data_IF_401073079239
#
_entry.id   IF_401073079239
#
_cell.length_a   1.000
_cell.length_b   1.000
_cell.length_c   1.000
_cell.angle_alpha   90.00
_cell.angle_beta   90.00
_cell.angle_gamma   90.00
#
_symmetry.space_group_name_H-M   'P 1'
#
loop_
_entity.id
_entity.type
_entity.pdbx_description
1 polymer ?
#
# COMPACT_ATOMS: atom_id res chain seq x y z
N UNK A 1 7.19 7.37 -6.19
CA UNK A 1 6.73 6.59 -5.06
C UNK A 1 7.44 5.56 -4.74
N UNK A 2 8.30 5.54 -3.36
CA UNK A 2 8.82 4.41 -2.63
C UNK A 2 7.95 3.93 -1.62
N UNK A 3 8.09 2.84 -1.27
CA UNK A 3 7.32 1.79 0.01
C UNK A 3 8.59 1.00 0.75
N UNK A 4 8.50 0.78 1.72
CA UNK A 4 8.99 -0.57 2.54
C UNK A 4 7.85 -1.06 3.58
N UNK A 5 7.78 -2.62 3.42
CA UNK A 5 6.92 -3.32 4.25
C UNK A 5 7.91 -4.07 4.94
N UNK A 6 7.59 -4.43 6.13
CA UNK A 6 8.11 -5.92 6.94
C UNK A 6 7.19 -6.31 8.12
N UNK A 7 7.09 -7.50 7.99
CA UNK A 7 6.71 -8.52 8.47
C UNK A 7 7.56 -9.13 9.32
N UNK A 8 7.28 -8.96 11.25
CA UNK A 8 8.05 -10.22 11.53
C UNK A 8 8.01 -11.45 11.68
N UNK A 9 8.54 -12.11 11.80
CA UNK A 9 9.16 -13.46 11.90
C UNK A 9 8.23 -14.13 13.57
N UNK A 10 7.63 -14.64 13.87
CA UNK A 10 7.44 -14.92 15.00
C UNK A 10 7.01 -16.52 15.26
N UNK A 11 7.57 -16.96 15.97
CA UNK A 11 8.12 -18.52 15.66
C UNK A 11 8.40 -19.54 14.95
N UNK A 12 7.39 -20.22 14.44
CA UNK A 12 7.13 -20.80 12.94
C UNK A 12 6.60 -20.04 11.83
N UNK A 13 6.25 -19.45 12.01
CA UNK A 13 5.27 -18.32 11.34
C UNK A 13 6.74 -16.81 10.34
N UNK A 14 7.06 -17.86 9.19
CA UNK A 14 8.25 -16.46 8.64
C UNK A 14 7.27 -14.99 8.39
N UNK A 15 8.36 -14.32 8.71
CA UNK A 15 8.09 -13.06 8.21
C UNK A 15 8.56 -12.68 6.79
N UNK A 16 8.91 -11.31 6.41
CA UNK A 16 9.15 -10.92 5.19
C UNK A 16 9.59 -9.63 5.04
N UNK A 17 10.60 -9.10 3.80
CA UNK A 17 10.33 -7.57 3.90
C UNK A 17 9.98 -7.89 2.24
N UNK A 18 9.21 -6.47 1.71
CA UNK A 18 8.96 -5.98 0.77
C UNK A 18 9.49 -4.13 0.49
N UNK A 19 10.24 -4.31 -1.15
CA UNK A 19 10.76 -2.61 -1.57
C UNK A 19 10.25 -2.89 -2.35
N UNK A 20 9.48 -1.84 -2.22
CA UNK A 20 8.92 -1.34 -3.97
C UNK A 20 8.85 -0.19 -4.04
N UNK A 21 9.07 0.52 -5.41
CA UNK A 21 9.52 1.93 -6.35
C UNK A 21 8.49 1.57 -7.12
N UNK A 22 8.06 2.99 -7.70
CA UNK A 22 7.27 2.98 -9.00
C UNK A 22 6.77 4.71 -9.08
N UNK A 23 5.52 4.56 -10.08
CA UNK A 23 5.51 5.77 -11.14
C UNK A 23 3.96 5.90 -10.77
N UNK A 24 3.68 7.01 -10.56
CA UNK A 24 2.01 7.38 -11.12
C UNK A 24 1.82 8.91 -11.42
N UNK A 25 0.66 8.49 -12.79
CA UNK A 25 0.64 9.87 -13.21
C UNK A 25 -0.86 9.51 -13.23
N UNK A 26 -1.65 11.28 -13.54
CA UNK A 26 -3.01 11.20 -12.96
C UNK A 26 -3.81 12.46 -13.72
N UNK A 27 -4.81 12.41 -14.03
CA UNK A 27 -5.28 13.83 -14.46
C UNK A 27 -6.60 13.54 -13.07
N UNK A 28 -6.97 15.14 -13.41
CA UNK A 28 -8.65 15.73 -12.32
C UNK A 28 -9.33 17.06 -12.84
N UNK A 29 -10.33 16.87 -12.91
CA UNK A 29 -10.98 17.75 -13.33
C UNK A 29 -12.36 18.41 -12.16
N UNK A 30 -12.23 19.66 -12.28
CA UNK A 30 -13.54 20.14 -11.18
C UNK A 30 -14.38 20.17 -11.86
N UNK A 31 -15.64 19.68 -11.68
CA UNK A 31 -17.03 19.59 -12.46
C UNK A 31 -17.72 20.33 -12.12
N UNK A 32 -17.70 21.54 -10.93
CA UNK A 32 -17.78 22.50 -10.47
C UNK A 32 -17.60 22.96 -8.95
N UNK A 33 -17.69 23.92 -8.41
CA UNK A 33 -16.96 24.30 -7.47
C UNK A 33 -17.14 23.90 -6.26
N UNK A 34 -17.88 22.30 -6.00
CA UNK A 34 -17.94 21.13 -4.87
C UNK A 34 -17.49 20.35 -5.24
N UNK A 35 -17.27 19.61 -6.34
CA UNK A 35 -16.80 18.48 -6.82
C UNK A 35 -15.81 18.41 -7.82
N UNK A 36 -14.91 17.53 -7.36
CA UNK A 36 -13.48 16.94 -8.49
C UNK A 36 -13.74 15.70 -8.23
N UNK A 37 -13.55 15.25 -9.65
CA UNK A 37 -12.88 14.06 -10.36
C UNK A 37 -11.39 13.79 -10.81
N UNK A 38 -11.24 12.37 -10.94
CA UNK A 38 -10.35 12.38 -11.44
C UNK A 38 -9.79 10.38 -11.54
N UNK A 39 -8.55 10.25 -12.46
CA UNK A 39 -8.08 8.78 -12.75
C UNK A 39 -6.79 8.75 -12.54
N UNK A 40 -6.15 8.04 -12.13
CA UNK A 40 -4.82 7.81 -12.34
C UNK A 40 -4.51 6.32 -12.78
N UNK A 41 -3.22 5.93 -12.78
CA UNK A 41 -2.61 4.90 -13.48
C UNK A 41 -1.12 4.83 -12.59
N UNK A 42 -0.62 3.82 -11.71
CA UNK A 42 0.27 3.26 -11.08
C UNK A 42 0.71 2.34 -11.86
N UNK A 43 2.19 2.43 -11.80
CA UNK A 43 2.99 0.77 -11.87
C UNK A 43 3.97 0.95 -10.92
N UNK A 44 4.09 0.03 -10.01
CA UNK A 44 5.13 -0.01 -8.70
C UNK A 44 5.98 -1.61 -9.62
N UNK A 45 7.55 -1.57 -8.89
CA UNK A 45 7.89 -3.08 -8.87
C UNK A 45 8.42 -3.10 -7.51
N UNK A 46 8.45 -4.23 -6.77
CA UNK A 46 8.50 -4.58 -5.80
C UNK A 46 9.77 -5.83 -5.21
N UNK A 47 10.91 -5.58 -5.06
CA UNK A 47 11.84 -6.80 -4.16
C UNK A 47 11.51 -7.13 -3.17
N UNK A 48 11.11 -8.66 -2.93
CA UNK A 48 10.33 -9.41 -1.81
C UNK A 48 11.62 -10.70 -1.23
N UNK A 49 11.82 -10.40 0.08
CA UNK A 49 12.69 -11.06 0.72
C UNK A 49 12.38 -11.82 1.88
N UNK A 50 12.79 -13.39 2.13
CA UNK A 50 11.92 -13.36 3.41
C UNK A 50 12.99 -13.49 4.03
N UNK A 51 12.19 -13.68 5.60
CA UNK A 51 13.28 -13.22 6.67
C UNK A 51 13.63 -14.07 7.45
N UNK A 52 13.37 -15.44 7.15
CA UNK A 52 14.15 -16.57 7.99
C UNK A 52 15.16 -17.08 6.91
N UNK A 53 15.88 -17.21 7.33
CA UNK A 53 17.12 -17.97 6.69
C UNK A 53 17.57 -17.43 5.22
N UNK A 54 16.91 -16.47 5.01
CA UNK A 54 17.08 -15.95 3.36
C UNK A 54 17.25 -16.96 2.20
N UNK A 55 16.39 -17.86 2.32
CA UNK A 55 16.37 -18.84 1.46
C UNK A 55 15.08 -18.97 0.06
N UNK A 56 14.21 -17.64 0.57
CA UNK A 56 13.30 -16.74 -0.35
C UNK A 56 13.08 -15.68 -0.92
N UNK A 57 13.40 -15.11 -2.25
CA UNK A 57 13.38 -14.01 -2.90
C UNK A 57 12.03 -14.04 -3.94
N UNK A 58 12.17 -12.98 -4.03
CA UNK A 58 11.06 -12.31 -5.29
C UNK A 58 10.60 -11.58 -5.95
N UNK A 59 10.09 -11.14 -6.70
CA UNK A 59 9.37 -9.96 -7.50
C UNK A 59 8.25 -9.76 -7.07
N UNK A 60 7.64 -8.33 -7.72
CA UNK A 60 6.34 -8.15 -7.80
C UNK A 60 5.90 -6.88 -8.50
N UNK A 61 5.55 -7.31 -10.14
CA UNK A 61 5.36 -6.24 -10.78
C UNK A 61 3.78 -6.00 -10.28
N UNK A 62 3.40 -4.79 -10.28
CA UNK A 62 1.71 -3.92 -9.94
C UNK A 62 1.48 -3.08 -10.83
N UNK A 63 0.14 -3.29 -11.43
CA UNK A 63 -0.23 -2.48 -12.40
C UNK A 63 -1.80 -1.95 -11.99
N UNK A 64 -1.69 -0.86 -11.63
CA UNK A 64 -3.64 -0.07 -11.07
C UNK A 64 -4.05 1.24 -11.73
N UNK A 65 -5.41 1.31 -11.66
CA UNK A 65 -5.82 1.70 -12.11
C UNK A 65 -6.93 2.41 -10.83
N UNK A 66 -6.76 4.04 -10.77
CA UNK A 66 -7.60 4.80 -9.89
C UNK A 66 -8.48 5.41 -10.65
N UNK A 67 -9.48 5.51 -9.70
CA UNK A 67 -10.81 6.97 -10.10
C UNK A 67 -10.62 7.29 -8.74
N UNK A 68 -10.74 8.57 -8.56
CA UNK A 68 -11.57 8.86 -7.43
C UNK A 68 -12.35 10.36 -7.52
N UNK A 69 -13.03 10.46 -6.42
CA UNK A 69 -13.86 11.27 -6.47
C UNK A 69 -13.96 12.24 -5.50
N UNK A 70 -13.96 13.80 -5.46
CA UNK A 70 -14.22 14.72 -3.88
C UNK A 70 -14.99 15.28 -3.99
N UNK A 71 -15.94 15.48 -2.68
CA UNK A 71 -17.52 16.26 -3.01
C UNK A 71 -17.04 17.15 -1.63
N UNK A 72 -16.91 18.61 -1.99
CA UNK A 72 -17.15 19.20 -0.80
C UNK A 72 -18.27 20.10 -0.37
N UNK A 73 -18.83 20.09 0.51
CA UNK A 73 -20.26 20.54 1.14
C UNK A 73 -19.29 21.72 2.16
N UNK A 74 -19.00 23.06 2.42
CA UNK A 74 -19.45 24.09 3.63
C UNK A 74 -17.91 23.25 4.11
N UNK A 75 -18.00 23.02 5.25
CA UNK A 75 -17.10 22.72 6.01
C UNK A 75 -16.17 20.93 6.00
N UNK A 76 -17.68 20.28 5.59
CA UNK A 76 -17.22 18.79 4.94
C UNK A 76 -16.59 18.22 3.56
N UNK A 77 -15.59 17.45 3.71
CA UNK A 77 -15.13 16.88 2.33
C UNK A 77 -15.53 15.48 2.54
N UNK A 78 -15.84 14.64 1.31
CA UNK A 78 -15.81 13.57 1.09
C UNK A 78 -15.17 12.91 0.08
N UNK A 79 -14.19 12.06 0.24
CA UNK A 79 -13.31 12.02 -0.80
C UNK A 79 -13.66 10.29 -0.59
N UNK A 80 -14.09 9.85 -2.18
CA UNK A 80 -14.05 8.07 -2.86
C UNK A 80 -12.83 7.62 -3.58
N UNK A 81 -12.21 6.52 -3.33
CA UNK A 81 -11.69 5.92 -4.50
C UNK A 81 -11.95 4.76 -4.34
N UNK A 82 -11.73 4.45 -5.91
CA UNK A 82 -11.96 2.68 -6.61
C UNK A 82 -10.73 2.60 -7.06
N UNK A 83 -10.08 1.72 -6.61
CA UNK A 83 -8.84 0.78 -7.63
C UNK A 83 -9.02 -0.44 -7.69
N UNK A 84 -8.27 -0.99 -9.19
CA UNK A 84 -8.28 -2.09 -9.40
C UNK A 84 -7.36 -2.25 -10.49
N UNK A 85 -6.43 -3.37 -10.36
CA UNK A 85 -4.89 -3.64 -10.86
C UNK A 85 -4.99 -4.96 -10.98
N UNK A 86 -3.91 -5.46 -11.70
CA UNK A 86 -3.03 -6.50 -11.78
C UNK A 86 -1.94 -6.54 -11.16
N UNK A 87 -1.25 -7.76 -10.75
CA UNK A 87 0.02 -7.92 -10.09
C UNK A 87 0.58 -9.48 -10.83
N UNK A 88 2.09 -9.32 -11.12
CA UNK A 88 2.60 -10.36 -11.46
C UNK A 88 3.96 -10.44 -10.92
N UNK A 89 4.26 -11.84 -10.30
CA UNK A 89 5.39 -12.39 -9.01
C UNK A 89 5.96 -13.47 -9.27
N UNK A 90 7.02 -13.27 -9.56
CA UNK A 90 8.10 -14.58 -9.31
C UNK A 90 8.69 -14.72 -8.14
N UNK A 91 8.87 -15.53 -8.01
CA UNK A 91 9.18 -16.31 -6.04
C UNK A 91 10.20 -17.53 -6.48
N UNK A 92 11.47 -17.54 -5.74
CA UNK A 92 12.75 -17.70 -5.90
C UNK A 92 13.09 -19.02 -4.78
N UNK A 93 13.25 -19.94 -4.04
CA UNK A 93 13.99 -20.32 -2.90
C UNK A 93 15.09 -20.96 -3.37
N UNK A 94 15.84 -21.25 -2.06
CA UNK A 94 16.54 -23.07 -2.60
C UNK A 94 15.92 -23.82 -1.28
N UNK A 95 15.89 -24.70 -2.20
CA UNK A 95 15.19 -26.25 -0.94
C UNK A 95 17.32 -26.91 -1.08
N UNK A 96 17.35 -27.52 0.19
CA UNK A 96 18.61 -28.44 0.52
C UNK A 96 17.56 -29.86 0.63
N UNK A 97 17.74 -30.65 -0.21
CA UNK A 97 16.94 -32.34 -0.16
C UNK A 97 18.08 -33.07 -0.61
N UNK A 98 18.60 -33.88 0.16
CA UNK A 98 19.58 -34.97 -0.03
C UNK A 98 21.11 -34.84 0.41
N UNK A 99 21.56 -34.78 -0.80
CA UNK A 99 23.38 -34.36 -0.56
C UNK A 99 23.31 -32.97 -1.49
N UNK A 100 22.23 -32.52 -2.25
CA UNK A 100 22.49 -31.16 -2.87
C UNK A 100 21.41 -30.09 -2.77
N UNK A 101 22.14 -28.73 -3.17
CA UNK A 101 21.00 -27.72 -2.85
C UNK A 101 20.31 -27.29 -4.14
N UNK A 102 19.25 -27.18 -4.44
CA UNK A 102 18.16 -26.82 -5.35
C UNK A 102 17.73 -25.55 -5.46
N UNK A 103 17.96 -24.36 -6.78
CA UNK A 103 17.15 -23.46 -6.70
C UNK A 103 15.61 -24.05 -7.41
N UNK A 104 14.74 -23.17 -6.92
CA UNK A 104 13.27 -23.28 -7.76
C UNK A 104 13.11 -22.12 -8.02
N UNK A 105 12.20 -21.84 -9.15
CA UNK A 105 11.94 -20.23 -9.32
C UNK A 105 9.84 -20.98 -9.79
N UNK A 106 8.80 -20.14 -9.32
CA UNK A 106 7.50 -19.72 -9.22
C UNK A 106 7.15 -17.95 -9.63
N UNK A 107 6.41 -18.69 -10.40
CA UNK A 107 5.63 -17.60 -11.23
C UNK A 107 3.87 -17.46 -11.18
N UNK A 108 4.01 -16.61 -10.21
CA UNK A 108 1.99 -16.24 -10.78
C UNK A 108 1.71 -14.69 -10.87
N UNK A 109 0.33 -14.81 -11.59
CA UNK A 109 -0.17 -13.39 -11.63
C UNK A 109 -1.36 -13.53 -10.42
N UNK A 110 -2.05 -11.92 -10.45
CA UNK A 110 -3.36 -11.99 -9.99
C UNK A 110 -4.13 -10.57 -9.90
N UNK A 111 -5.00 -10.06 -9.04
CA UNK A 111 -5.42 -8.44 -9.45
C UNK A 111 -6.03 -8.43 -8.20
N UNK A 112 -5.79 -6.94 -8.01
CA UNK A 112 -6.77 -6.61 -6.84
C UNK A 112 -7.47 -5.34 -7.14
N UNK A 113 -8.63 -5.25 -6.10
CA UNK A 113 -9.69 -4.30 -6.30
C UNK A 113 -9.45 -3.91 -4.75
N UNK A 114 -9.75 -2.43 -4.92
CA UNK A 114 -10.11 -1.54 -3.29
C UNK A 114 -11.39 -0.51 -3.72
N UNK A 115 -11.79 -0.13 -2.21
CA UNK A 115 -12.11 1.15 -2.39
C UNK A 115 -11.93 1.85 -0.99
N UNK A 116 -11.85 3.10 -0.69
CA UNK A 116 -11.60 3.83 0.31
C UNK A 116 -12.64 5.07 0.18
N UNK A 117 -12.99 5.28 1.16
CA UNK A 117 -13.36 6.63 1.80
C UNK A 117 -13.45 7.14 2.88
N UNK A 118 -13.15 8.48 2.41
CA UNK A 118 -12.55 9.43 3.57
C UNK A 118 -13.39 10.79 3.84
N UNK A 119 -14.02 11.04 4.66
CA UNK A 119 -14.65 12.20 5.72
C UNK A 119 -13.52 12.67 6.55
N UNK A 120 -13.90 14.17 5.93
CA UNK A 120 -13.11 15.42 6.72
C UNK A 120 -13.76 16.63 7.33
N UNK A 121 -13.61 17.09 8.06
CA UNK A 121 -14.45 18.21 8.82
C UNK A 121 -13.15 19.76 8.97
N UNK A 122 -13.51 20.73 7.98
CA UNK A 122 -12.57 22.20 8.64
C UNK A 122 -13.19 22.83 9.39
N UNK A 123 -11.56 22.95 10.57
CA UNK A 123 -11.68 22.88 12.08
C UNK A 123 -10.80 24.69 11.41
N UNK A 124 -11.06 25.96 11.03
CA UNK A 124 -10.34 26.98 10.91
C UNK A 124 -9.63 27.21 12.82
N UNK A 125 -7.93 27.26 12.25
CA UNK A 125 -7.58 27.63 13.32
C UNK A 125 -7.33 28.90 13.74
N UNK A 126 -7.63 29.83 12.76
CA UNK A 126 -7.17 31.25 13.21
C UNK A 126 -7.81 32.11 11.88
N UNK A 127 -8.12 33.26 11.62
CA UNK A 127 -9.61 34.15 11.17
C UNK A 127 -8.79 34.03 9.55
N UNK A 128 -7.60 34.18 9.50
CA UNK A 128 -6.96 34.10 7.66
C UNK A 128 -7.19 32.73 6.86
N UNK A 129 -7.52 31.47 7.68
CA UNK A 129 -7.88 30.29 7.31
C UNK A 129 -6.08 29.40 6.87
N UNK A 130 -5.10 30.61 7.00
CA UNK A 130 -4.04 30.17 6.80
C UNK A 130 -3.12 28.55 7.86
N UNK A 131 -4.49 28.25 8.78
CA UNK A 131 -4.26 27.02 9.66
C UNK A 131 -5.35 26.45 9.91
N UNK A 132 -5.41 25.21 9.41
CA UNK A 132 -6.84 24.40 9.63
C UNK A 132 -6.78 23.04 10.06
N UNK A 133 -7.27 22.87 11.13
CA UNK A 133 -7.10 20.93 11.94
C UNK A 133 -8.50 20.08 11.14
N UNK A 134 -8.49 19.51 10.58
CA UNK A 134 -9.45 17.74 10.36
C UNK A 134 -9.61 16.87 10.83
N UNK A 135 -10.40 16.33 11.83
CA UNK A 135 -10.91 15.43 12.03
C UNK A 135 -11.05 14.56 11.26
N UNK A 136 -10.60 13.30 10.93
CA UNK A 136 -10.89 12.33 9.88
C UNK A 136 -11.47 11.35 10.47
N UNK A 137 -11.92 10.10 9.39
CA UNK A 137 -12.46 9.60 9.15
C UNK A 137 -12.41 8.65 8.27
N UNK A 138 -11.53 7.46 8.08
CA UNK A 138 -11.23 6.55 7.00
C UNK A 138 -11.95 5.13 7.30
N UNK A 139 -12.39 4.95 5.60
CA UNK A 139 -13.14 3.56 5.46
C UNK A 139 -12.09 2.60 4.42
N UNK A 140 -11.34 1.96 4.77
CA UNK A 140 -11.25 1.15 3.04
C UNK A 140 -11.27 -0.37 3.46
N UNK A 141 -11.04 -1.22 2.04
CA UNK A 141 -11.37 -2.53 2.16
C UNK A 141 -10.65 -2.53 0.56
N UNK A 142 -9.46 -3.65 0.70
CA UNK A 142 -8.93 -4.38 -0.04
C UNK A 142 -9.33 -5.69 -0.58
N UNK A 143 -9.04 -6.63 -1.59
CA UNK A 143 -9.20 -7.65 -1.81
C UNK A 143 -8.23 -7.91 -2.91
N UNK A 144 -7.03 -8.95 -2.76
CA UNK A 144 -6.26 -9.28 -3.39
C UNK A 144 -6.61 -10.90 -3.84
N UNK A 145 -6.43 -11.56 -4.83
CA UNK A 145 -6.09 -12.60 -5.52
C UNK A 145 -4.46 -13.36 -6.07
N UNK A 146 -4.02 -14.12 -6.18
CA UNK A 146 -3.28 -14.33 -6.50
C UNK A 146 -3.83 -15.89 -7.23
N UNK A 147 -3.06 -15.96 -8.19
CA UNK A 147 -3.46 -17.60 -9.00
C UNK A 147 -2.67 -18.36 -8.78
N UNK A 148 -2.78 -19.96 -8.48
CA UNK A 148 -2.25 -21.06 -8.07
C UNK A 148 -0.95 -21.21 -9.10
N UNK A 149 0.56 -21.67 -8.48
CA UNK A 149 1.58 -21.99 -9.21
C UNK A 149 1.87 -23.34 -9.33
N UNK A 150 3.21 -23.78 -9.75
CA UNK A 150 4.07 -24.74 -9.74
C UNK A 150 5.45 -24.22 -9.75
N UNK A 151 6.36 -24.82 -8.74
CA UNK A 151 7.89 -24.61 -9.25
C UNK A 151 8.65 -25.26 -10.33
N UNK A 152 9.31 -24.83 -10.41
CA UNK A 152 10.68 -25.80 -11.35
C UNK A 152 12.18 -25.68 -11.00
N UNK A 153 12.69 -26.80 -11.46
CA UNK A 153 13.92 -26.47 -10.71
C UNK A 153 14.79 -27.40 -9.59
N UNK A 154 13.64 -28.12 -8.97
CA UNK A 154 13.78 -29.15 -7.62
C UNK A 154 13.02 -30.13 -7.62
N UNK A 155 12.36 -30.73 -9.64
CA UNK A 155 11.74 -31.68 -9.37
C UNK A 155 10.20 -32.17 -8.83
N UNK A 156 10.43 -33.46 -8.48
CA UNK A 156 9.66 -34.25 -7.22
C UNK A 156 9.65 -32.90 -5.88
N UNK A 157 10.56 -32.22 -5.70
CA UNK A 157 10.77 -31.39 -4.20
C UNK A 157 10.33 -29.94 -4.33
N UNK A 158 10.06 -29.36 -5.90
CA UNK A 158 9.17 -28.23 -6.03
C UNK A 158 7.83 -28.51 -5.32
N UNK A 159 7.06 -27.36 -4.88
CA UNK A 159 5.95 -27.26 -4.51
C UNK A 159 5.04 -26.93 -5.93
N UNK A 160 3.62 -27.25 -5.77
CA UNK A 160 2.54 -26.75 -5.90
C UNK A 160 1.93 -25.96 -5.04
N UNK A 161 1.60 -24.57 -5.22
CA UNK A 161 0.46 -23.56 -4.90
C UNK A 161 -0.96 -23.60 -5.03
N UNK A 162 -1.60 -23.53 -4.74
CA UNK A 162 -3.29 -23.56 -4.93
C UNK A 162 -2.84 -21.61 -4.93
N UNK A 163 -4.25 -21.29 -5.47
CA UNK A 163 -4.81 -19.83 -5.55
C UNK A 163 -5.34 -19.38 -4.09
N UNK A 164 -4.65 -18.24 -3.46
CA UNK A 164 -5.14 -17.23 -2.59
C UNK A 164 -5.67 -16.20 -2.76
N UNK A 165 -5.89 -15.68 -1.75
CA UNK A 165 -7.43 -14.72 -1.73
C UNK A 165 -7.02 -14.20 -0.47
N UNK A 166 -7.35 -13.01 -0.11
CA UNK A 166 -7.64 -11.90 0.97
C UNK A 166 -8.12 -11.06 0.72
N UNK A 167 -9.03 -11.03 1.97
CA UNK A 167 -9.71 -9.54 2.13
C UNK A 167 -9.29 -8.71 3.53
N UNK A 168 -8.69 -7.60 3.38
CA UNK A 168 -8.42 -6.91 4.42
C UNK A 168 -9.90 -5.68 4.30
N UNK A 169 -10.58 -5.07 5.38
CA UNK A 169 -11.05 -4.07 5.64
C UNK A 169 -9.95 -2.95 7.10
N UNK A 170 -9.90 -1.76 7.03
CA UNK A 170 -9.43 -0.69 7.69
C UNK A 170 -10.47 0.66 7.69
N UNK A 171 -10.72 0.47 9.14
CA UNK A 171 -11.16 1.48 10.05
C UNK A 171 -10.26 2.75 10.40
N UNK A 172 -9.82 3.98 10.35
CA UNK A 172 -8.97 4.76 10.82
C UNK A 172 -10.09 6.04 11.23
N UNK A 173 -9.59 6.62 12.83
CA UNK A 173 -9.95 7.43 13.06
C UNK A 173 -8.91 8.91 13.67
N UNK A 174 -8.71 9.73 13.33
CA UNK A 174 -8.00 10.54 13.89
C UNK A 174 -7.68 11.91 13.26
N UNK A 175 -6.87 12.60 13.41
CA UNK A 175 -6.80 13.99 12.76
C UNK A 175 -5.61 14.59 11.48
N UNK A 176 -6.55 15.94 10.63
CA UNK A 176 -4.84 16.17 9.86
C UNK A 176 -4.43 17.73 10.49
N UNK A 177 -3.31 18.03 10.39
CA UNK A 177 -3.04 19.60 10.40
C UNK A 177 -2.55 19.70 9.41
N UNK A 178 -3.13 21.22 8.48
CA UNK A 178 -2.74 21.89 7.61
C UNK A 178 -2.23 23.15 7.92
N UNK A 179 -1.34 23.58 7.49
CA UNK A 179 -0.51 24.96 7.52
C UNK A 179 0.08 25.74 6.36
N UNK A 180 0.06 27.01 6.34
CA UNK A 180 1.05 27.95 5.49
C UNK A 180 2.41 27.74 6.16
N UNK A 181 3.19 27.94 6.08
CA UNK A 181 4.50 27.73 6.46
C UNK A 181 5.70 28.26 5.61
N UNK A 182 6.76 29.17 5.98
CA UNK A 182 7.89 29.57 5.36
C UNK A 182 7.32 30.65 4.56
N UNK A 183 7.37 31.75 4.56
CA UNK A 183 7.50 32.81 3.05
C UNK A 183 8.53 32.83 2.00
N UNK A 184 9.19 31.85 2.09
CA UNK A 184 10.64 31.81 1.61
C UNK A 184 11.26 30.89 0.58
N UNK A 185 10.24 29.66 0.90
CA UNK A 185 10.84 28.84 -0.20
C UNK A 185 10.31 29.35 -1.76
N UNK A 186 11.11 29.36 -2.79
CA UNK A 186 11.17 30.14 -4.18
C UNK A 186 9.78 30.90 -4.18
N UNK A 187 9.97 32.10 -2.90
CA UNK A 187 9.19 33.22 -2.63
C UNK A 187 7.81 33.31 -2.34
N UNK A 188 6.91 31.56 -1.87
CA UNK A 188 5.75 31.69 -1.52
C UNK A 188 5.57 30.88 -1.02
N UNK A 189 4.68 30.48 0.20
CA UNK A 189 4.40 30.09 0.82
C UNK A 189 4.20 28.29 0.98
N UNK A 190 4.81 27.76 1.68
CA UNK A 190 4.49 26.10 1.41
C UNK A 190 3.47 25.33 2.29
N UNK A 191 2.21 24.57 1.82
CA UNK A 191 1.42 24.39 2.53
C UNK A 191 1.81 23.00 3.41
N UNK A 192 2.12 23.07 4.53
CA UNK A 192 2.66 21.64 5.64
C UNK A 192 1.50 20.98 5.86
N UNK A 193 1.82 19.56 5.95
CA UNK A 193 0.36 18.62 6.15
C UNK A 193 0.99 17.88 7.47
N UNK A 194 0.37 17.47 8.76
CA UNK A 194 0.91 16.11 9.37
C UNK A 194 -0.14 15.74 9.46
N UNK A 195 -0.65 14.40 9.47
CA UNK A 195 -1.82 13.35 9.54
C UNK A 195 -1.17 12.52 11.06
N UNK A 196 -2.12 11.74 11.94
CA UNK A 196 -2.14 10.93 12.97
C UNK A 196 -3.36 9.64 13.38
N UNK A 197 -3.13 8.86 12.97
CA UNK A 197 -4.85 8.27 12.99
C UNK A 197 -4.50 7.23 13.79
N UNK A 198 -5.36 6.85 14.74
CA UNK A 198 -5.49 5.23 15.04
C UNK A 198 -6.26 4.22 13.92
N UNK A 199 -5.97 3.54 13.73
CA UNK A 199 -6.84 2.58 12.74
C UNK A 199 -6.67 1.09 13.35
N UNK A 200 -7.91 0.25 12.39
CA UNK A 200 -8.19 -1.21 13.14
C UNK A 200 -8.64 -1.72 11.87
N UNK A 201 -8.08 -3.00 11.86
CA UNK A 201 -8.06 -4.14 10.76
C UNK A 201 -9.31 -4.65 10.64
N UNK A 202 -10.21 -4.92 9.68
CA UNK A 202 -10.83 -6.01 9.79
C UNK A 202 -10.62 -6.99 8.84
N UNK A 203 -11.08 -8.45 8.95
CA UNK A 203 -11.24 -9.27 7.91
C UNK A 203 -9.80 -10.04 8.33
N UNK A 204 -8.89 -10.43 7.08
CA UNK A 204 -7.85 -11.73 7.34
C UNK A 204 -6.60 -10.62 7.54
N UNK A 205 -5.98 -11.37 8.36
CA UNK A 205 -4.74 -11.15 9.50
C UNK A 205 -3.18 -11.93 8.94
N UNK A 206 -3.35 -12.56 8.17
CA UNK A 206 -2.13 -13.42 7.37
C UNK A 206 -2.59 -14.49 6.06
N UNK A 207 -2.02 -14.32 5.15
CA UNK A 207 -1.91 -15.09 4.12
C UNK A 207 -2.00 -16.58 4.78
N UNK A 208 -3.27 -17.58 3.90
CA UNK A 208 -2.99 -18.66 4.00
C UNK A 208 -2.71 -19.01 2.78
N UNK A 209 -2.26 -20.17 2.37
CA UNK A 209 -2.14 -20.87 1.31
C UNK A 209 -1.95 -22.46 1.73
N UNK A 210 -2.54 -23.13 0.47
CA UNK A 210 -2.61 -24.58 0.34
C UNK A 210 -1.27 -24.87 -0.64
N UNK A 211 -0.49 -25.74 0.33
CA UNK A 211 1.24 -25.62 -0.55
C UNK A 211 0.82 -27.74 -0.67
N UNK A 212 1.30 -28.17 -1.53
CA UNK A 212 1.95 -30.07 -1.94
C UNK A 212 3.10 -30.22 -2.61
N UNK A 213 3.34 -30.97 -2.30
CA UNK A 213 5.01 -31.49 -3.00
C UNK A 213 4.73 -31.95 -4.46
N UNK A 214 5.04 -31.11 -5.02
CA UNK A 214 5.05 -32.06 -7.21
C UNK A 214 4.82 -33.40 -7.07
N UNK A 215 6.20 -34.37 -5.81
CA UNK A 215 5.92 -35.52 -6.39
C UNK A 215 5.34 -36.24 -5.27
N UNK A 216 4.18 -35.69 -4.88
CA UNK A 216 2.86 -36.35 -3.61
C UNK A 216 1.95 -35.27 -3.72
N UNK A 217 1.33 -34.40 -5.43
CA UNK A 217 0.42 -33.53 -5.11
C UNK A 217 -0.81 -33.59 -4.71
N UNK A 218 -1.26 -34.69 -3.69
CA UNK A 218 -2.40 -35.46 -3.01
C UNK A 218 -1.82 -35.03 -1.83
N UNK A 219 -1.09 -35.03 -1.61
CA UNK A 219 -1.25 -34.47 0.12
C UNK A 219 -0.82 -33.11 0.12
N UNK A 220 -2.01 -31.86 0.32
CA UNK A 220 -1.82 -30.31 0.94
C UNK A 220 -1.77 -30.28 2.20
N UNK A 221 -0.81 -29.33 2.73
CA UNK A 221 -0.42 -28.78 3.43
C UNK A 221 -0.88 -27.24 3.66
N UNK A 222 -1.62 -27.06 4.94
CA UNK A 222 -2.13 -25.60 4.80
C UNK A 222 -0.71 -24.54 5.35
N UNK A 223 0.10 -24.08 4.94
CA UNK A 223 0.62 -23.12 5.08
C UNK A 223 0.22 -21.94 5.49
N UNK A 224 0.53 -20.90 6.60
CA UNK A 224 0.84 -20.07 7.21
C UNK A 224 1.68 -19.07 7.71
N UNK A 225 0.94 -17.69 7.02
CA UNK A 225 2.29 -16.53 7.07
C UNK A 225 2.03 -16.09 8.57
N UNK A 226 3.36 -14.78 8.92
CA UNK A 226 2.93 -14.43 10.12
C UNK A 226 1.40 -13.81 10.56
N UNK A 227 1.02 -13.56 11.72
CA UNK A 227 0.00 -12.98 11.89
C UNK A 227 -0.07 -11.38 12.57
N UNK A 228 -0.44 -10.09 11.51
CA UNK A 228 -0.21 -9.08 11.60
C UNK A 228 -0.88 -8.72 13.42
N UNK A 229 -1.16 -7.84 13.84
CA UNK A 229 -1.65 -6.62 14.97
C UNK A 229 -3.07 -6.19 13.76
N UNK A 230 -4.00 -6.25 14.82
CA UNK A 230 -5.04 -5.64 14.07
C UNK A 230 -5.23 -3.97 14.18
N UNK A 231 -4.57 -3.40 15.24
CA UNK A 231 -4.89 -1.71 15.72
C UNK A 231 -3.62 -1.34 15.00
N UNK A 232 -3.08 -0.46 14.22
CA UNK A 232 -2.33 0.63 13.98
C UNK A 232 -2.19 1.75 14.58
N UNK A 233 -0.83 2.38 14.36
CA UNK A 233 -1.05 3.67 14.21
C UNK A 233 -0.14 4.38 12.91
N UNK A 234 -1.38 5.27 12.31
CA UNK A 234 -0.83 6.24 11.06
C UNK A 234 -0.03 7.29 11.67
N UNK A 235 1.12 7.63 10.63
CA UNK A 235 1.75 9.01 10.83
C UNK A 235 1.93 9.13 9.62
N UNK A 236 1.73 10.65 9.28
CA UNK A 236 1.89 11.27 8.09
C UNK A 236 2.64 12.21 7.88
N UNK A 237 3.16 12.79 6.90
CA UNK A 237 3.62 14.26 6.94
C UNK A 237 3.53 14.69 5.23
N UNK A 238 3.39 16.09 4.77
CA UNK A 238 3.41 16.15 3.38
C UNK A 238 3.99 17.81 3.67
N UNK A 239 4.47 18.09 2.20
CA UNK A 239 4.63 19.50 1.96
C UNK A 239 4.56 20.07 0.62
N UNK A 240 3.80 21.03 0.31
CA UNK A 240 3.44 21.28 -1.13
C UNK A 240 4.22 22.51 -1.26
N UNK A 241 4.61 22.99 -2.27
CA UNK A 241 5.66 24.27 -2.62
C UNK A 241 4.87 24.58 -4.16
N UNK A 242 4.04 25.46 -4.14
CA UNK A 242 3.55 26.30 -5.75
C UNK A 242 5.25 26.19 -5.85
N UNK A 243 5.08 25.96 -7.34
CA UNK A 243 6.45 26.90 -8.69
C UNK A 243 5.68 27.17 -10.05
N UNK A 244 6.41 28.42 -9.89
CA UNK A 244 5.19 29.23 -11.47
C UNK A 244 3.73 29.77 -10.87
N UNK A 245 3.33 29.42 -11.95
CA UNK A 245 2.46 30.23 -11.47
C UNK A 245 1.00 28.90 -12.18
N UNK A 246 0.92 27.81 -12.54
CA UNK A 246 0.08 26.78 -12.25
C UNK A 246 1.09 24.97 -12.11
N UNK A 247 2.24 25.60 -11.26
CA UNK A 247 2.74 24.09 -10.71
C UNK A 247 2.84 24.07 -9.88
N UNK A 248 2.65 22.90 -8.81
CA UNK A 248 3.00 22.62 -7.48
C UNK A 248 3.62 21.20 -7.63
N UNK A 249 5.13 21.34 -6.76
CA UNK A 249 5.35 20.76 -6.17
C UNK A 249 5.55 20.27 -4.89
N UNK A 250 5.22 18.48 -4.80
CA UNK A 250 4.83 18.12 -3.53
C UNK A 250 5.46 16.47 -2.88
N UNK A 251 6.23 16.31 -1.78
CA UNK A 251 6.54 15.24 -1.13
C UNK A 251 5.45 14.89 -0.15
N UNK A 252 5.49 13.70 -0.14
CA UNK A 252 4.33 13.41 0.94
C UNK A 252 5.38 11.78 1.64
N UNK A 253 5.03 11.42 3.06
CA UNK A 253 5.46 10.27 3.77
C UNK A 253 4.43 9.70 4.76
N UNK A 254 4.39 8.48 4.87
CA UNK A 254 3.55 7.89 5.79
C UNK A 254 4.41 6.76 6.03
N UNK A 255 3.94 5.98 7.57
CA UNK A 255 4.47 5.38 8.30
C UNK A 255 3.04 4.44 8.79
N UNK A 256 2.74 3.52 8.84
CA UNK A 256 1.74 2.71 9.54
C UNK A 256 2.83 1.20 10.58
N UNK A 257 2.58 1.25 11.81
CA UNK A 257 2.59 0.64 12.74
C UNK A 257 2.11 -0.03 13.76
N UNK A 258 2.49 -1.42 13.67
CA UNK A 258 1.45 -2.03 14.24
C UNK A 258 2.05 -3.55 15.23
N UNK A 259 1.36 -4.00 15.78
CA UNK A 259 2.02 -5.69 16.10
C UNK A 259 2.74 -6.52 15.05
N UNK A 260 3.91 -6.77 15.17
CA UNK A 260 4.32 -7.49 14.34
C UNK A 260 4.32 -7.15 12.84
N UNK A 261 4.39 -5.76 12.79
CA UNK A 261 4.47 -5.41 11.17
C UNK A 261 4.33 -3.41 11.39
N UNK A 262 5.74 -2.99 10.21
CA UNK A 262 5.25 -1.72 9.89
C UNK A 262 6.14 -1.43 8.77
N UNK A 263 5.13 -0.68 8.31
CA UNK A 263 5.69 -0.19 6.75
C UNK A 263 5.81 1.32 6.72
N UNK A 264 6.40 1.69 5.89
CA UNK A 264 6.75 3.09 5.23
C UNK A 264 6.72 3.53 3.91
N UNK A 265 5.95 4.55 3.63
CA UNK A 265 5.63 4.99 1.86
C UNK A 265 6.20 5.99 1.89
N UNK A 266 6.56 6.72 0.96
CA UNK A 266 7.40 7.94 0.18
C UNK A 266 6.81 8.42 -1.19
N UNK A 267 6.46 9.62 -1.43
CA UNK A 267 6.79 10.30 -2.25
C UNK A 267 7.14 11.62 -3.01
N UNK A 268 7.20 11.81 -3.88
CA UNK A 268 7.33 13.00 -4.54
C UNK A 268 6.93 13.22 -5.90
N UNK A 269 6.20 14.29 -6.11
CA UNK A 269 5.68 14.69 -7.44
C UNK A 269 5.60 16.24 -7.71
N UNK A 270 4.63 16.26 -9.17
CA UNK A 270 4.10 17.45 -9.81
C UNK A 270 2.90 17.34 -10.35
N UNK A 271 2.27 18.53 -9.82
CA UNK A 271 0.72 18.84 -10.40
C UNK A 271 1.00 19.96 -11.36
N UNK A 272 0.43 20.32 -12.53
CA UNK A 272 0.25 21.31 -12.73
C UNK A 272 -1.19 21.67 -13.57
N UNK A 273 -1.64 22.39 -13.18
CA UNK A 273 -3.15 23.25 -13.78
C UNK A 273 -2.99 24.11 -14.83
N UNK A 274 -4.33 23.23 -15.57
CA UNK A 274 -4.67 23.80 -16.74
C UNK A 274 -5.41 25.25 -17.10
#
# INVERSE_FOLDING_TARGET
TGSYAQLDTKGDESGYKLTTWGGTFGVDVDLSDSFTMGAAFTANYGDLTASAADTADGHLDSYYANLFGRYQSKRWAHTLILTGGWNDAKLNRTVDYGAGSYRTEGSTNGWGLGAMYELTYDIYLNEDRSSILQPLFNASVVTTRMDGYRETGAGNAGLSVDKQEWTTGTLALGGRWMGLVGSNLFGREALAELRVNAAQDLGDRRGEANVGLLGNPGLLQRVRGAKVGRTAVQIGAGLSVPVGTRGTVFVDGNADIRDGASSLNGSIGYRYDF
#
